data_IF_620583507893
#
_entry.id   IF_620583507893
#
_cell.length_a   1.000
_cell.length_b   1.000
_cell.length_c   1.000
_cell.angle_alpha   90.00
_cell.angle_beta   90.00
_cell.angle_gamma   90.00
#
_symmetry.space_group_name_H-M   'P 1'
#
loop_
_entity.id
_entity.type
_entity.pdbx_description
1 polymer ?
#
# COMPACT_ATOMS: atom_id res chain seq x y z
N UNK A 1 -18.89 14.68 -0.75
CA UNK A 1 -19.73 15.30 -0.66
C UNK A 1 -20.64 15.49 -2.19
N UNK A 2 -21.67 15.35 -2.16
CA UNK A 2 -22.21 15.39 -3.08
C UNK A 2 -22.28 17.00 -3.97
N UNK A 3 -22.52 17.26 -4.87
CA UNK A 3 -22.68 18.97 -5.17
C UNK A 3 -24.30 19.15 -6.27
N UNK A 4 -24.52 19.52 -5.87
CA UNK A 4 -26.15 19.34 -6.31
C UNK A 4 -26.68 18.17 -7.24
N UNK A 5 -26.81 17.12 -6.20
CA UNK A 5 -27.42 15.79 -6.31
C UNK A 5 -26.45 15.06 -7.58
N UNK A 6 -25.37 15.55 -7.65
CA UNK A 6 -24.24 15.15 -8.54
C UNK A 6 -23.15 14.02 -7.38
N UNK A 7 -23.33 12.85 -7.79
CA UNK A 7 -22.40 11.89 -7.34
C UNK A 7 -20.80 12.63 -7.60
N UNK A 8 -19.98 12.63 -6.44
CA UNK A 8 -18.30 12.97 -6.65
C UNK A 8 -17.79 12.43 -7.57
N UNK A 9 -16.79 13.34 -8.23
CA UNK A 9 -15.69 12.72 -8.85
C UNK A 9 -15.31 11.48 -9.11
N UNK A 10 -14.73 10.62 -9.73
CA UNK A 10 -13.85 9.64 -9.37
C UNK A 10 -12.70 9.64 -10.08
N UNK A 11 -11.91 9.93 -9.91
CA UNK A 11 -10.19 9.48 -10.52
C UNK A 11 -9.95 8.12 -11.19
N UNK A 12 -9.28 7.84 -12.49
CA UNK A 12 -9.49 7.03 -12.05
C UNK A 12 -8.59 5.66 -11.83
N UNK A 13 -7.55 6.07 -10.88
CA UNK A 13 -6.54 5.06 -10.16
C UNK A 13 -7.75 4.72 -8.90
N UNK A 14 -8.65 5.52 -8.79
CA UNK A 14 -9.86 5.14 -7.90
C UNK A 14 -10.50 3.76 -7.83
N UNK A 15 -10.16 3.24 -9.61
CA UNK A 15 -10.85 2.56 -9.67
C UNK A 15 -10.18 0.80 -9.70
N UNK A 16 -9.02 1.13 -9.34
CA UNK A 16 -8.11 -0.30 -9.49
C UNK A 16 -8.15 -1.08 -8.59
N UNK A 17 -8.47 -1.67 -8.07
CA UNK A 17 -8.58 -2.70 -6.81
C UNK A 17 -7.60 -2.68 -6.34
N UNK A 18 -6.20 -2.86 -6.93
CA UNK A 18 -5.04 -2.79 -6.18
C UNK A 18 -4.46 -1.56 -5.37
N UNK A 19 -5.01 -0.44 -5.62
CA UNK A 19 -5.05 0.66 -5.01
C UNK A 19 -6.02 0.56 -3.81
N UNK A 20 -6.70 0.24 -4.10
CA UNK A 20 -8.17 0.45 -2.99
C UNK A 20 -7.60 -0.73 -1.73
N UNK A 21 -7.22 -1.97 -2.08
CA UNK A 21 -6.26 -2.67 -1.08
C UNK A 21 -5.30 -2.07 -0.63
N UNK A 22 -4.23 -1.15 -1.13
CA UNK A 22 -3.34 -0.62 -0.47
C UNK A 22 -3.85 -0.07 0.29
N UNK A 23 -4.82 0.55 0.31
CA UNK A 23 -5.43 2.00 1.01
C UNK A 23 -5.75 1.04 2.34
N UNK A 24 -6.34 0.08 2.15
CA UNK A 24 -6.80 -0.30 2.93
C UNK A 24 -5.50 -1.35 3.81
N UNK A 25 -4.61 -1.70 3.44
CA UNK A 25 -4.03 -1.88 4.20
C UNK A 25 -2.87 -0.61 5.29
N UNK A 26 -2.68 0.06 4.41
CA UNK A 26 -2.59 1.56 5.03
C UNK A 26 -3.23 1.86 6.33
N UNK A 27 -4.32 2.04 6.35
CA UNK A 27 -5.50 1.98 7.31
C UNK A 27 -5.42 1.21 8.40
N UNK A 28 -5.55 0.14 7.90
CA UNK A 28 -4.87 -1.41 9.25
C UNK A 28 -3.42 -0.68 9.71
N UNK A 29 -2.50 -0.81 9.06
CA UNK A 29 -1.44 -0.86 9.81
C UNK A 29 -1.24 0.67 10.70
N UNK A 30 -2.00 1.90 10.16
CA UNK A 30 -1.85 3.28 10.58
C UNK A 30 -2.53 3.16 12.30
N UNK A 31 -3.99 2.45 12.40
CA UNK A 31 -4.55 2.25 13.59
C UNK A 31 -3.82 0.79 14.34
N UNK A 32 -2.59 0.06 14.18
CA UNK A 32 -1.85 -0.56 14.58
C UNK A 32 -0.96 0.26 15.48
N UNK A 33 -0.31 1.04 14.71
CA UNK A 33 0.30 2.13 15.34
C UNK A 33 0.05 2.95 16.00
N UNK A 34 -1.00 3.21 16.12
CA UNK A 34 -2.11 4.10 17.01
C UNK A 34 -1.66 3.66 18.14
N UNK A 35 -1.61 2.17 18.89
CA UNK A 35 -1.77 1.64 20.38
C UNK A 35 -0.35 1.60 20.49
N UNK A 36 1.05 1.86 19.79
CA UNK A 36 1.91 1.97 20.39
C UNK A 36 2.43 3.20 21.63
N UNK A 37 3.30 2.82 21.97
CA UNK A 37 4.04 3.82 23.54
C UNK A 37 3.99 5.23 22.82
N UNK A 38 3.21 6.45 23.58
CA UNK A 38 3.38 7.41 23.52
C UNK A 38 5.07 8.05 23.43
N UNK A 39 5.44 8.66 22.29
CA UNK A 39 7.09 9.07 22.81
C UNK A 39 7.76 7.88 22.56
N UNK A 40 7.70 6.44 21.91
CA UNK A 40 8.98 5.67 21.43
C UNK A 40 8.41 5.04 20.34
N UNK A 41 9.36 4.32 19.62
CA UNK A 41 9.54 4.29 18.40
C UNK A 41 9.81 5.24 17.29
N UNK A 42 9.61 6.04 17.86
CA UNK A 42 8.71 7.04 16.98
C UNK A 42 9.62 7.05 15.36
N UNK A 43 11.13 6.54 15.23
CA UNK A 43 11.55 6.46 14.03
C UNK A 43 10.63 5.27 12.96
N UNK A 44 10.35 3.64 13.82
CA UNK A 44 10.05 3.15 13.24
C UNK A 44 8.86 3.08 12.35
N UNK A 45 7.95 3.84 13.36
CA UNK A 45 6.38 4.57 13.13
C UNK A 45 6.43 4.94 11.54
N UNK A 46 7.42 6.08 12.03
CA UNK A 46 7.48 6.91 10.86
C UNK A 46 7.92 6.25 9.56
N UNK A 47 8.95 5.43 9.70
CA UNK A 47 9.35 4.52 8.55
C UNK A 47 8.36 3.78 7.69
N UNK A 48 7.49 2.97 9.18
CA UNK A 48 6.16 2.52 8.53
C UNK A 48 4.97 3.12 7.79
N UNK A 49 5.00 4.09 8.37
CA UNK A 49 3.85 5.34 7.66
C UNK A 49 3.89 5.62 6.16
N UNK A 50 5.51 5.69 6.15
CA UNK A 50 5.62 6.14 4.96
C UNK A 50 5.43 4.98 3.71
N UNK A 51 6.61 3.87 4.16
CA UNK A 51 6.26 3.20 2.89
C UNK A 51 4.95 2.23 2.86
N UNK A 52 3.93 2.36 4.04
CA UNK A 52 2.35 1.72 3.56
C UNK A 52 1.95 2.59 2.74
N UNK A 53 1.79 4.03 3.15
CA UNK A 53 1.22 4.95 2.39
C UNK A 53 1.75 5.12 0.99
N UNK A 54 3.00 4.48 0.77
CA UNK A 54 3.92 5.21 -0.78
C UNK A 54 3.45 3.87 -1.45
N UNK A 55 2.91 2.93 -1.26
CA UNK A 55 2.44 1.48 -2.31
C UNK A 55 0.75 2.29 -2.74
N UNK A 56 0.32 2.91 -1.96
CA UNK A 56 -0.95 3.19 -3.07
C UNK A 56 -0.43 4.47 -3.80
N UNK A 57 0.63 5.57 -3.10
CA UNK A 57 0.67 6.50 -3.52
C UNK A 57 1.52 6.79 -4.84
N UNK A 58 2.09 5.66 -5.12
CA UNK A 58 2.63 5.10 -6.60
C UNK A 58 1.83 4.56 -7.31
N UNK A 59 1.17 3.68 -7.09
CA UNK A 59 0.09 2.96 -7.81
C UNK A 59 -0.84 4.24 -8.86
N UNK A 60 -1.05 5.24 -7.86
CA UNK A 60 -1.95 6.20 -8.03
C UNK A 60 -1.15 7.25 -9.36
N UNK A 61 0.41 7.74 -8.62
CA UNK A 61 1.17 8.15 -9.84
C UNK A 61 1.08 7.60 -11.25
N UNK A 62 1.70 6.65 -10.99
CA UNK A 62 1.87 5.60 -11.82
C UNK A 62 0.18 5.79 -12.99
N UNK A 63 -0.69 5.69 -12.65
CA UNK A 63 -2.16 5.57 -13.30
C UNK A 63 -2.00 6.94 -14.07
N UNK A 64 -1.46 7.85 -13.12
CA UNK A 64 -1.43 9.24 -14.17
C UNK A 64 -0.60 9.69 -15.09
N UNK A 65 0.64 8.71 -14.83
CA UNK A 65 1.37 8.59 -16.50
C UNK A 65 0.78 8.13 -18.21
N UNK A 66 1.49 9.22 -19.02
CA UNK A 66 1.25 9.19 -19.86
C UNK A 66 1.65 7.49 -21.30
N UNK A 67 2.54 6.98 -20.32
CA UNK A 67 3.01 6.13 -21.21
C UNK A 67 2.76 4.50 -20.28
N UNK A 68 2.77 3.96 -20.66
CA UNK A 68 2.27 2.16 -19.97
C UNK A 68 4.15 2.18 -19.10
N UNK A 69 5.44 2.15 -19.97
CA UNK A 69 6.38 1.91 -19.63
C UNK A 69 6.68 2.91 -18.12
N UNK A 70 6.38 3.93 -17.94
CA UNK A 70 6.68 4.68 -16.93
C UNK A 70 5.22 4.25 -15.83
N UNK A 71 4.05 3.54 -16.03
CA UNK A 71 2.93 3.36 -15.08
C UNK A 71 3.47 2.35 -14.28
N UNK A 72 4.29 1.43 -14.97
CA UNK A 72 4.79 0.25 -14.96
C UNK A 72 6.26 0.45 -14.04
N UNK A 73 6.73 1.16 -14.11
CA UNK A 73 8.02 1.68 -13.67
C UNK A 73 7.38 2.16 -11.62
N UNK A 74 6.61 2.64 -11.77
CA UNK A 74 5.48 3.34 -10.69
C UNK A 74 5.04 1.92 -9.57
N UNK A 75 4.76 0.79 -10.39
CA UNK A 75 4.21 -0.28 -9.94
C UNK A 75 5.49 -1.47 -9.07
N UNK A 76 6.52 -1.00 -9.57
CA UNK A 76 7.55 -1.25 -9.44
C UNK A 76 7.78 -1.04 -7.87
N UNK A 77 7.80 0.43 -8.20
CA UNK A 77 8.03 1.30 -6.91
C UNK A 77 7.40 0.59 -5.64
N UNK A 78 6.27 0.61 -6.51
CA UNK A 78 5.09 0.38 -4.91
C UNK A 78 5.26 -0.75 -4.58
N UNK A 79 5.82 -2.17 -4.84
CA UNK A 79 6.22 -3.15 -5.03
C UNK A 79 7.26 -2.77 -3.89
N UNK A 80 8.49 -2.04 -4.16
CA UNK A 80 9.35 -2.06 -3.50
C UNK A 80 8.86 -1.37 -1.76
N UNK A 81 8.11 -0.17 -1.64
CA UNK A 81 7.26 -0.19 -0.61
C UNK A 81 7.07 -1.16 0.07
N UNK A 82 6.13 -2.02 -0.95
CA UNK A 82 5.54 -2.91 -0.07
C UNK A 82 6.71 -4.30 0.42
N UNK A 83 7.86 -4.28 -0.25
CA UNK A 83 8.85 -4.99 0.74
C UNK A 83 9.26 -4.48 1.68
N UNK A 84 9.65 -3.12 1.65
CA UNK A 84 9.90 -2.18 2.67
C UNK A 84 8.56 -2.28 4.01
N UNK A 85 7.65 -2.39 4.08
CA UNK A 85 6.68 -2.29 4.45
C UNK A 85 6.69 -4.03 5.73
N UNK A 86 6.85 -5.01 4.64
CA UNK A 86 7.09 -6.54 4.93
C UNK A 86 8.37 -6.17 6.05
N UNK A 87 9.17 -5.98 5.33
CA UNK A 87 10.58 -6.02 6.33
C UNK A 87 10.47 -5.15 7.71
N UNK A 88 9.85 -4.28 8.12
CA UNK A 88 9.20 -3.93 9.10
C UNK A 88 8.15 -4.47 9.76
N UNK A 89 7.35 -4.82 9.66
CA UNK A 89 6.44 -5.97 10.18
C UNK A 89 7.00 -7.12 10.89
N UNK A 90 7.86 -7.61 9.43
CA UNK A 90 8.68 -8.56 10.68
C UNK A 90 9.60 -8.14 11.70
N UNK A 91 10.06 -6.94 11.67
CA UNK A 91 11.12 -6.19 12.35
C UNK A 91 10.15 -5.92 14.13
N UNK A 92 9.34 -5.61 13.41
CA UNK A 92 8.39 -4.78 14.59
C UNK A 92 7.64 -6.18 15.87
N UNK A 93 7.08 -7.26 14.86
CA UNK A 93 6.46 -8.59 15.18
C UNK A 93 7.58 -9.48 15.96
N UNK A 94 9.10 -9.37 15.85
CA UNK A 94 10.31 -9.70 16.96
C UNK A 94 10.60 -8.82 17.53
N UNK A 95 10.43 -7.46 17.82
CA UNK A 95 10.24 -6.81 19.07
C UNK A 95 9.35 -6.79 19.71
N UNK A 96 8.07 -7.90 19.68
CA UNK A 96 6.83 -7.62 20.20
C UNK A 96 6.17 -6.27 20.39
N UNK A 97 6.05 -5.61 19.46
CA UNK A 97 5.65 -4.24 19.35
C UNK A 97 3.92 -4.63 18.41
N UNK A 98 4.23 -5.88 17.40
CA UNK A 98 2.55 -6.47 17.14
C UNK A 98 2.38 -7.75 17.64
N UNK A 99 1.27 -8.02 17.42
CA UNK A 99 1.08 -9.79 17.71
C UNK A 99 1.38 -10.34 16.36
N UNK A 100 1.87 -12.10 16.54
CA UNK A 100 2.32 -12.94 15.41
C UNK A 100 0.55 -12.62 14.14
N UNK A 101 -0.89 -12.51 14.96
CA UNK A 101 -1.63 -12.10 14.53
C UNK A 101 -2.25 -11.33 13.46
N UNK A 102 -1.68 -9.97 14.14
CA UNK A 102 -1.89 -8.68 13.24
C UNK A 102 -0.37 -9.04 12.22
N UNK A 103 0.98 -9.54 12.80
CA UNK A 103 1.70 -9.80 11.54
C UNK A 103 1.33 -10.36 10.45
N UNK A 104 1.00 -11.65 10.79
CA UNK A 104 0.32 -12.37 9.90
C UNK A 104 -0.60 -11.90 8.55
N UNK A 105 -1.74 -11.31 9.46
CA UNK A 105 -2.77 -10.13 8.78
C UNK A 105 -1.95 -9.09 7.59
N UNK A 106 -1.34 -8.94 7.87
CA UNK A 106 -0.26 -7.63 7.20
C UNK A 106 -0.10 -8.66 6.13
N UNK A 107 0.59 -9.74 6.17
CA UNK A 107 1.44 -10.57 5.55
C UNK A 107 0.56 -10.76 4.40
N UNK A 108 -0.48 -11.56 4.56
CA UNK A 108 -1.60 -12.05 3.84
C UNK A 108 -1.91 -11.38 3.01
N UNK A 109 -2.17 -9.98 3.45
CA UNK A 109 -2.37 -8.95 2.74
C UNK A 109 -1.67 -8.25 1.91
N UNK A 110 -0.66 -8.31 2.05
CA UNK A 110 0.62 -8.14 1.40
C UNK A 110 0.97 -8.98 -0.11
N UNK A 111 0.52 -10.50 0.11
CA UNK A 111 0.99 -11.15 -0.89
C UNK A 111 -0.38 -11.08 -1.83
N UNK A 112 -1.73 -10.47 -1.49
CA UNK A 112 -2.75 -10.45 -2.51
C UNK A 112 -2.19 -9.12 -3.36
N UNK A 113 -2.05 -8.09 -2.77
CA UNK A 113 -1.33 -6.66 -3.55
C UNK A 113 -0.12 -6.92 -4.60
N UNK A 114 0.93 -7.81 -3.44
CA UNK A 114 1.41 -8.47 -4.45
C UNK A 114 1.77 -8.84 -5.72
N UNK A 115 0.40 -9.83 -5.99
CA UNK A 115 -0.02 -10.69 -7.03
C UNK A 115 -0.72 -9.90 -8.06
N UNK A 116 -1.61 -8.78 -7.31
CA UNK A 116 -2.19 -8.00 -8.75
C UNK A 116 -0.95 -6.73 -9.07
N UNK A 117 -0.62 -6.12 -8.04
CA UNK A 117 0.39 -5.65 -9.28
C UNK A 117 1.93 -6.00 -10.14
N UNK A 118 1.83 -7.03 -9.85
CA UNK A 118 2.15 -8.54 -10.99
C UNK A 118 2.00 -8.67 -11.91
N UNK A 119 0.12 -8.65 -11.95
CA UNK A 119 -1.21 -9.19 -12.25
C UNK A 119 -1.45 -7.56 -13.48
N UNK A 120 -1.31 -6.44 -12.90
CA UNK A 120 -1.24 -5.34 -13.63
C UNK A 120 -0.17 -4.89 -14.39
N UNK A 121 1.14 -5.57 -13.86
CA UNK A 121 2.15 -4.65 -15.13
C UNK A 121 2.14 -6.12 -15.90
N UNK A 122 1.88 -7.28 -15.98
CA UNK A 122 1.73 -8.25 -17.10
C UNK A 122 0.90 -8.03 -18.43
N UNK A 123 0.06 -7.27 -17.52
CA UNK A 123 -1.01 -6.80 -18.70
C UNK A 123 -1.06 -5.66 -19.33
N UNK A 124 -0.05 -4.77 -18.75
CA UNK A 124 0.25 -3.64 -19.32
C UNK A 124 1.61 -3.50 -20.32
N UNK A 125 2.14 -5.03 -20.31
CA UNK A 125 3.22 -5.54 -21.18
C UNK A 125 2.88 -6.11 -21.96
N UNK A 126 1.10 -6.46 -22.24
CA UNK A 126 0.66 -7.27 -22.98
C UNK A 126 0.86 -9.31 -22.67
N UNK A 127 1.28 -9.05 -21.84
CA UNK A 127 1.23 -10.78 -21.03
C UNK A 127 0.82 -11.08 -20.02
N UNK A 128 -0.46 -12.46 -20.55
CA UNK A 128 -1.51 -12.68 -20.20
C UNK A 128 -1.07 -14.55 -18.77
#
# INVERSE_FOLDING_TARGET
>A
MEKNGKEPFVFPFEKLEVWELAVDLADLIFSLLESFPPNKHLRIISQMEAAVAGISQNIAEGKGCQYKKEFIQFLYISEGCLFETLTLTEIMRRRKLISDADATEIKERSEVIDRKLHGLINSLRGRN
#
